data_IF_187050141517
#
_entry.id   IF_187050141517
#
_cell.length_a   1.000
_cell.length_b   1.000
_cell.length_c   1.000
_cell.angle_alpha   90.00
_cell.angle_beta   90.00
_cell.angle_gamma   90.00
#
_symmetry.space_group_name_H-M   'P 1'
#
loop_
_entity.id
_entity.type
_entity.pdbx_description
1 polymer ?
#
# COMPACT_ATOMS: atom_id res chain seq x y z
N UNK A 1 -11.78 0.99 19.79
CA UNK A 1 -11.21 1.08 18.64
C UNK A 1 -9.69 2.19 18.42
N UNK A 2 -8.57 2.04 19.27
CA UNK A 2 -7.51 2.91 18.92
C UNK A 2 -7.45 3.17 17.71
N UNK A 3 -7.66 4.64 17.35
CA UNK A 3 -6.93 5.33 15.93
C UNK A 3 -5.29 5.39 15.86
N UNK A 4 -4.86 5.06 14.75
CA UNK A 4 -3.46 5.17 14.34
C UNK A 4 -2.66 6.62 14.68
N UNK A 5 -3.57 7.65 14.68
CA UNK A 5 -3.49 9.02 15.10
C UNK A 5 -3.35 8.99 16.41
N UNK A 6 -4.16 8.18 17.22
CA UNK A 6 -3.57 8.60 19.15
C UNK A 6 -2.29 8.40 19.50
N UNK A 7 -1.38 7.19 18.39
CA UNK A 7 -0.41 6.75 18.87
C UNK A 7 1.30 8.04 18.64
N UNK A 8 1.54 8.71 19.56
CA UNK A 8 2.68 9.52 19.46
C UNK A 8 3.26 9.67 18.34
N UNK A 9 4.01 8.54 18.16
CA UNK A 9 5.13 8.98 16.99
C UNK A 9 4.63 9.01 15.86
N UNK A 10 3.37 8.03 15.33
CA UNK A 10 2.51 8.55 14.13
C UNK A 10 2.16 9.37 13.76
N UNK A 11 1.58 10.74 15.09
CA UNK A 11 1.14 11.92 14.97
C UNK A 11 2.30 12.42 14.61
N UNK A 12 3.40 12.48 15.33
CA UNK A 12 4.31 13.05 15.82
C UNK A 12 5.35 13.45 13.89
N UNK A 13 5.41 11.72 13.79
CA UNK A 13 5.64 11.66 11.83
C UNK A 13 5.39 12.21 10.85
N UNK A 14 3.22 11.80 11.03
CA UNK A 14 2.73 12.99 10.14
C UNK A 14 2.72 14.29 10.45
N UNK A 15 3.15 15.27 11.42
CA UNK A 15 2.69 16.71 11.72
C UNK A 15 4.30 17.21 11.12
N UNK A 16 5.41 16.15 10.81
CA UNK A 16 6.36 16.74 10.40
C UNK A 16 7.07 16.87 9.24
N UNK A 17 5.72 16.00 8.26
CA UNK A 17 5.84 15.98 6.70
C UNK A 17 6.03 17.20 5.72
N UNK A 18 6.70 17.62 5.01
CA UNK A 18 7.49 18.59 4.70
C UNK A 18 7.65 18.21 3.00
N UNK A 19 7.23 18.94 2.13
CA UNK A 19 7.15 19.14 0.68
C UNK A 19 8.23 18.46 -0.47
N UNK A 20 9.74 19.09 0.89
CA UNK A 20 11.23 18.19 0.15
C UNK A 20 11.25 16.86 1.00
N UNK A 21 10.66 16.84 1.83
CA UNK A 21 11.01 15.21 2.20
C UNK A 21 11.19 14.10 1.23
N UNK A 22 11.89 13.10 1.62
CA UNK A 22 12.35 12.17 0.34
C UNK A 22 10.79 11.18 0.70
N UNK A 23 10.59 10.45 -0.39
CA UNK A 23 9.73 9.18 0.17
C UNK A 23 9.96 8.38 1.17
N UNK A 24 11.00 7.97 1.13
CA UNK A 24 11.52 7.18 2.66
C UNK A 24 10.63 7.31 4.17
N UNK A 25 10.33 9.11 3.88
CA UNK A 25 9.74 9.43 5.20
C UNK A 25 7.97 9.47 4.94
N UNK A 26 7.84 9.03 3.86
CA UNK A 26 6.14 8.26 3.98
C UNK A 26 6.13 6.43 3.91
N UNK A 27 7.39 6.05 3.63
CA UNK A 27 7.37 4.68 3.67
C UNK A 27 7.40 4.91 4.79
N UNK A 28 8.41 5.33 5.98
CA UNK A 28 8.11 5.05 7.47
C UNK A 28 7.08 5.26 8.10
N UNK A 29 6.22 6.04 7.97
CA UNK A 29 4.72 6.40 8.63
C UNK A 29 4.08 5.31 8.02
N UNK A 30 4.03 4.93 6.86
CA UNK A 30 2.99 3.76 6.46
C UNK A 30 3.13 2.38 6.92
N UNK A 31 4.26 1.77 7.32
CA UNK A 31 4.95 0.94 7.50
C UNK A 31 4.54 0.46 8.67
N UNK A 32 3.93 1.71 9.64
CA UNK A 32 3.61 2.09 11.15
C UNK A 32 2.55 2.00 11.24
N UNK A 33 1.47 2.52 10.47
CA UNK A 33 0.38 2.72 10.86
C UNK A 33 0.04 1.06 9.72
N UNK A 34 0.26 0.44 9.19
CA UNK A 34 0.05 -0.51 8.67
C UNK A 34 0.22 -1.88 9.71
N UNK A 35 1.14 -1.52 10.05
CA UNK A 35 2.24 -2.45 11.10
C UNK A 35 0.86 -2.67 12.45
N UNK A 36 0.48 -1.21 13.04
CA UNK A 36 -0.75 -0.95 13.84
C UNK A 36 -2.24 -1.35 13.71
N UNK A 37 -2.32 -1.39 12.18
CA UNK A 37 -3.88 -1.62 11.80
C UNK A 37 -3.86 -2.96 11.68
N UNK A 38 -3.26 -3.62 11.13
CA UNK A 38 -2.83 -5.05 11.13
C UNK A 38 -1.52 -6.10 11.60
N UNK A 39 -1.87 -6.40 12.96
CA UNK A 39 -1.22 -6.74 13.87
C UNK A 39 -0.49 -8.04 13.89
N UNK A 40 0.92 -8.37 13.74
CA UNK A 40 1.17 -9.91 13.19
C UNK A 40 0.15 -11.02 14.53
N UNK A 41 0.05 -10.56 15.98
CA UNK A 41 -0.71 -11.41 16.59
C UNK A 41 -2.07 -11.73 15.86
N UNK A 42 -2.41 -10.99 14.62
CA UNK A 42 -4.24 -11.28 14.12
C UNK A 42 -3.65 -11.99 12.53
N UNK A 43 -1.98 -12.45 12.40
CA UNK A 43 -1.49 -13.14 11.54
C UNK A 43 -1.55 -12.25 10.58
N UNK A 44 -1.08 -10.87 10.74
CA UNK A 44 -0.77 -10.26 9.23
C UNK A 44 0.35 -10.00 9.70
N UNK A 45 1.12 -9.65 8.36
CA UNK A 45 2.02 -9.28 7.89
C UNK A 45 2.58 -8.10 6.53
N UNK A 46 3.26 -6.62 7.02
CA UNK A 46 3.66 -6.20 6.15
C UNK A 46 4.88 -5.86 5.88
N UNK A 47 4.59 -6.30 4.42
CA UNK A 47 6.16 -6.42 3.41
C UNK A 47 6.97 -5.03 2.99
N UNK A 48 8.20 -4.65 3.10
CA UNK A 48 8.24 -3.21 1.89
C UNK A 48 8.69 -4.16 0.67
N UNK A 49 8.63 -3.89 -0.29
CA UNK A 49 8.97 -4.64 -1.58
C UNK A 49 10.50 -3.83 -2.31
N UNK A 50 11.29 -4.59 -1.97
CA UNK A 50 12.97 -4.26 -2.41
C UNK A 50 12.49 -4.01 -3.93
N UNK A 51 13.99 -3.15 -4.56
CA UNK A 51 13.92 -2.57 -5.93
C UNK A 51 13.10 -3.09 -6.83
N UNK A 52 12.84 -2.03 -7.77
CA UNK A 52 12.19 -2.45 -9.39
C UNK A 52 12.98 -2.97 -10.02
N UNK A 53 14.34 -4.00 -9.89
CA UNK A 53 14.74 -4.16 -11.05
C UNK A 53 13.80 -5.92 -11.91
N UNK A 54 13.53 -5.02 -13.10
CA UNK A 54 12.93 -5.65 -14.42
C UNK A 54 11.79 -7.24 -14.00
N UNK A 55 10.69 -6.48 -14.10
CA UNK A 55 9.98 -7.17 -15.12
C UNK A 55 9.07 -5.88 -16.07
N UNK A 56 9.56 -6.34 -17.35
CA UNK A 56 8.85 -5.71 -18.69
C UNK A 56 9.11 -4.07 -18.52
N UNK A 57 10.11 -3.72 -18.33
CA UNK A 57 10.40 -2.17 -18.41
C UNK A 57 9.28 -1.03 -18.31
N UNK A 58 8.64 -0.98 -17.43
CA UNK A 58 7.20 -0.25 -16.56
C UNK A 58 7.67 -0.19 -15.67
N UNK A 59 8.46 1.35 -15.32
CA UNK A 59 8.84 1.53 -13.92
C UNK A 59 7.51 2.37 -12.65
N UNK A 60 7.10 1.37 -12.20
CA UNK A 60 5.41 1.54 -11.41
C UNK A 60 5.51 0.95 -10.28
N UNK A 61 6.11 1.68 -8.40
CA UNK A 61 6.08 1.38 -7.63
C UNK A 61 5.02 0.87 -6.48
N UNK A 62 4.66 -0.56 -6.26
CA UNK A 62 4.33 -0.62 -4.74
C UNK A 62 4.80 -0.87 -3.80
N UNK A 63 5.19 0.17 -2.51
CA UNK A 63 6.04 -0.12 -1.32
C UNK A 63 6.13 -0.78 -0.33
N UNK A 64 5.02 -1.34 -0.21
CA UNK A 64 4.17 -1.79 0.85
C UNK A 64 3.01 -2.94 0.66
N UNK A 65 3.52 -4.26 1.08
CA UNK A 65 2.08 -5.45 0.69
C UNK A 65 1.94 -5.62 1.92
N UNK A 66 0.64 -5.74 2.39
CA UNK A 66 0.26 -6.23 3.25
C UNK A 66 -0.74 -8.17 3.25
N UNK A 67 -0.35 -8.76 4.12
CA UNK A 67 -0.39 -10.72 3.50
C UNK A 67 -1.08 -10.62 4.98
N UNK A 68 -2.05 -11.64 4.95
CA UNK A 68 -3.01 -12.09 5.69
C UNK A 68 -2.72 -13.75 5.96
N UNK A 69 -2.59 -14.37 6.93
CA UNK A 69 -2.67 -15.90 7.09
C UNK A 69 -3.88 -16.55 7.48
N UNK A 70 -4.25 -16.81 7.10
CA UNK A 70 -5.96 -17.27 7.69
C UNK A 70 -5.95 -18.65 8.50
N UNK A 71 -5.77 -18.70 9.94
CA UNK A 71 -5.96 -19.83 10.68
C UNK A 71 -4.36 -20.59 10.35
N UNK A 72 -4.42 -22.10 9.96
CA UNK A 72 -3.28 -22.56 9.76
C UNK A 72 -2.55 -22.91 8.55
N UNK A 73 -3.18 -21.39 7.37
CA UNK A 73 -2.93 -21.66 5.94
C UNK A 73 -1.08 -21.45 6.27
N UNK A 74 -0.75 -22.24 5.33
CA UNK A 74 0.57 -22.47 4.61
C UNK A 74 0.73 -20.99 3.74
N UNK A 75 -0.31 -20.63 3.06
CA UNK A 75 -0.04 -19.54 2.51
C UNK A 75 -1.03 -18.21 2.46
N UNK A 76 -0.73 -16.99 1.96
CA UNK A 76 -0.81 -16.13 2.59
C UNK A 76 -1.03 -15.03 2.31
N UNK A 77 -2.90 -14.33 2.38
CA UNK A 77 -3.41 -13.64 1.18
C UNK A 77 -2.63 -12.79 1.12
N UNK A 78 -2.37 -11.95 -0.47
CA UNK A 78 -1.84 -10.63 -0.28
C UNK A 78 -3.27 -9.98 -0.62
N UNK A 79 -3.94 -8.97 0.01
CA UNK A 79 -5.11 -8.35 0.42
C UNK A 79 -5.08 -7.15 0.20
N UNK A 80 -3.90 -6.10 0.72
CA UNK A 80 -3.88 -5.11 0.58
C UNK A 80 -1.85 -4.43 -0.02
N UNK A 81 -2.47 -3.43 -0.75
CA UNK A 81 -1.34 -3.10 -1.47
C UNK A 81 -1.09 -1.05 -1.00
N UNK A 82 0.34 -1.25 -0.85
CA UNK A 82 0.02 0.89 -1.00
C UNK A 82 1.06 1.07 -1.77
N UNK A 83 0.73 2.30 -2.17
CA UNK A 83 1.75 2.97 -3.13
C UNK A 83 2.07 4.47 -2.27
N UNK A 84 3.42 4.89 -2.27
CA UNK A 84 3.69 6.24 -1.73
C UNK A 84 4.11 6.91 -2.55
N UNK A 85 3.93 8.44 -2.60
CA UNK A 85 4.80 9.33 -2.92
C UNK A 85 5.13 10.61 -2.30
N UNK A 86 5.62 11.24 -2.35
CA UNK A 86 6.34 12.19 -1.66
C UNK A 86 5.68 13.64 -1.57
N UNK A 87 5.42 14.23 -0.66
CA UNK A 87 4.17 15.48 -0.26
C UNK A 87 4.56 16.37 -1.48
N UNK A 88 6.01 16.68 -1.94
CA UNK A 88 5.72 17.73 -2.79
C UNK A 88 4.88 17.21 -4.02
N UNK A 89 4.46 16.29 -4.23
CA UNK A 89 3.33 15.59 -5.43
C UNK A 89 2.01 15.72 -4.98
N UNK A 90 1.46 15.93 -3.84
CA UNK A 90 0.23 16.27 -3.66
C UNK A 90 -0.57 16.76 -4.08
N UNK A 91 -0.10 18.18 -5.02
CA UNK A 91 -1.21 18.92 -5.66
C UNK A 91 -1.50 18.43 -7.25
N UNK A 92 -0.19 17.70 -7.66
CA UNK A 92 0.22 17.22 -8.93
C UNK A 92 -0.86 16.34 -9.68
N UNK A 93 -1.80 16.81 -9.98
CA UNK A 93 -3.12 15.96 -10.53
C UNK A 93 -2.34 14.40 -11.77
N UNK A 94 -1.44 14.78 -11.97
CA UNK A 94 -0.75 13.65 -13.02
C UNK A 94 -0.07 12.58 -11.90
N UNK A 95 0.44 13.12 -10.86
CA UNK A 95 0.82 11.67 -9.92
C UNK A 95 -0.12 10.81 -9.56
N UNK A 96 -1.60 11.38 -8.91
CA UNK A 96 -2.07 11.27 -9.09
C UNK A 96 -3.20 10.00 -10.25
N UNK A 97 -2.96 10.60 -11.32
CA UNK A 97 -3.60 9.78 -12.58
C UNK A 97 -2.45 8.41 -12.47
N UNK A 98 -1.41 8.61 -12.95
CA UNK A 98 0.02 8.19 -12.88
C UNK A 98 -0.21 6.91 -11.90
N UNK A 99 0.07 7.23 -10.50
CA UNK A 99 -0.31 6.34 -9.65
C UNK A 99 -1.59 5.46 -9.68
N UNK A 100 -2.34 6.03 -9.98
CA UNK A 100 -4.04 4.88 -9.95
C UNK A 100 -3.75 4.18 -11.36
N UNK A 101 -3.01 4.93 -12.80
CA UNK A 101 -2.81 3.36 -13.22
C UNK A 101 -1.85 2.34 -13.43
N UNK A 102 -0.72 3.32 -13.00
CA UNK A 102 0.26 1.88 -12.25
C UNK A 102 -0.02 0.70 -11.07
N UNK A 103 -1.10 1.56 -10.63
CA UNK A 103 -1.80 0.51 -9.65
C UNK A 103 -2.80 -0.40 -9.95
N UNK A 104 -3.38 0.25 -10.92
CA UNK A 104 -4.44 -0.88 -11.50
C UNK A 104 -3.81 -1.88 -12.26
N UNK A 105 -2.91 -1.80 -13.15
CA UNK A 105 -1.97 -2.43 -14.12
C UNK A 105 -0.95 -3.79 -12.91
N UNK A 106 -1.02 -3.46 -11.36
CA UNK A 106 -0.03 -3.83 -10.66
C UNK A 106 -1.38 -5.12 -10.25
N UNK A 107 -2.41 -4.98 -9.88
CA UNK A 107 -3.21 -5.46 -9.35
C UNK A 107 -3.97 -6.48 -10.53
N UNK A 108 -3.91 -6.34 -11.74
CA UNK A 108 -4.22 -6.69 -12.76
C UNK A 108 -3.06 -7.81 -13.22
N UNK A 109 -1.76 -7.65 -13.37
CA UNK A 109 -0.91 -8.57 -13.43
C UNK A 109 -1.00 -9.31 -12.28
N UNK A 110 -0.71 -9.04 -10.87
CA UNK A 110 -1.44 -9.11 -9.39
C UNK A 110 -2.10 -10.61 -9.68
N UNK A 111 -3.45 -10.40 -10.29
CA UNK A 111 -4.25 -10.97 -9.40
C UNK A 111 -5.99 -11.16 -10.63
N UNK A 112 -5.42 -10.89 -11.79
CA UNK A 112 -6.32 -10.88 -12.64
C UNK A 112 -6.05 -12.12 -13.73
N UNK A 113 -5.50 -13.06 -12.99
CA UNK A 113 -5.73 -14.83 -13.38
C UNK A 113 -6.14 -15.62 -12.01
N UNK A 114 -6.53 -15.29 -11.32
CA UNK A 114 -7.04 -16.21 -9.81
C UNK A 114 -8.47 -16.71 -11.11
N UNK A 115 -8.16 -18.11 -10.19
CA UNK A 115 -9.95 -18.50 -10.50
C UNK A 115 -10.72 -18.22 -9.52
N UNK A 116 -11.99 -17.96 -10.31
CA UNK A 116 -13.23 -17.35 -9.24
C UNK A 116 -13.42 -17.83 -8.38
N UNK A 117 -13.12 -19.03 -8.32
CA UNK A 117 -13.15 -20.13 -6.48
C UNK A 117 -12.37 -20.07 -5.64
N UNK A 118 -10.82 -18.94 -6.03
CA UNK A 118 -10.12 -18.58 -4.98
C UNK A 118 -9.91 -16.79 -5.12
N UNK A 119 -10.90 -16.43 -5.58
CA UNK A 119 -10.96 -14.65 -5.25
C UNK A 119 -11.03 -14.31 -3.91
N UNK A 120 -10.18 -13.57 -2.97
CA UNK A 120 -10.52 -12.88 -2.40
C UNK A 120 -10.09 -11.31 -2.16
N UNK A 121 -10.77 -10.30 -1.77
CA UNK A 121 -10.94 -8.35 -1.96
C UNK A 121 -9.20 -8.79 -1.57
N UNK A 122 -9.40 -6.99 -2.90
CA UNK A 122 -8.09 -6.61 -2.99
C UNK A 122 -7.95 -5.27 -3.07
N UNK A 123 -7.25 -4.77 -1.85
CA UNK A 123 -7.71 -3.17 -1.51
C UNK A 123 -6.13 -2.66 -2.03
N UNK A 124 -6.20 -1.26 -2.44
CA UNK A 124 -5.13 -0.32 -2.93
C UNK A 124 -5.18 0.71 -1.86
N UNK A 125 -4.41 1.23 -1.68
CA UNK A 125 -4.11 2.72 -1.24
C UNK A 125 -2.69 3.52 -2.20
N UNK A 126 -3.35 4.58 -2.43
CA UNK A 126 -2.28 5.65 -3.15
C UNK A 126 -2.02 6.17 -2.48
N UNK A 127 -1.06 7.11 -1.96
CA UNK A 127 -0.97 7.79 -0.77
C UNK A 127 0.54 8.78 -1.59
N UNK A 128 -0.03 9.88 -1.03
CA UNK A 128 0.75 11.38 -1.84
C UNK A 128 1.19 11.94 -0.78
N UNK A 129 1.69 12.08 0.23
CA UNK A 129 1.93 13.41 1.65
C UNK A 129 0.67 13.08 2.75
N UNK A 130 0.60 14.12 3.20
CA UNK A 130 -0.51 13.53 3.99
C UNK A 130 -1.71 12.80 3.64
N UNK A 131 -1.92 12.70 2.14
CA UNK A 131 -3.48 12.52 1.58
C UNK A 131 -3.10 11.15 1.21
N UNK A 132 -4.99 10.26 0.97
CA UNK A 132 -4.71 9.03 0.27
C UNK A 132 -6.03 8.73 -0.42
N UNK A 133 -5.80 7.81 -1.72
CA UNK A 133 -7.16 7.43 -1.91
C UNK A 133 -7.44 5.83 -1.26
N UNK A 134 -7.96 5.27 -1.33
CA UNK A 134 -8.80 3.82 -1.05
C UNK A 134 -9.48 3.57 -2.45
N UNK A 135 -8.90 2.57 -2.75
CA UNK A 135 -9.61 1.40 -3.96
C UNK A 135 -9.77 -0.28 -3.25
N UNK A 136 -10.85 -0.17 -4.35
CA UNK A 136 -10.98 -1.79 -3.99
C UNK A 136 -11.30 -2.47 -5.26
N UNK A 137 -10.09 -3.54 -5.49
CA UNK A 137 -10.18 -4.59 -7.01
C UNK A 137 -10.92 -5.33 -6.77
N UNK A 138 -12.22 -5.30 -7.92
CA UNK A 138 -12.93 -5.76 -8.51
C UNK A 138 -12.17 -6.61 -9.78
N UNK A 139 -12.31 -7.57 -9.34
CA UNK A 139 -12.05 -8.82 -10.57
C UNK A 139 -13.45 -9.26 -11.42
N UNK A 140 -14.43 -8.98 -10.90
CA UNK A 140 -15.55 -9.76 -11.09
C UNK A 140 -15.87 -8.93 -12.41
N UNK A 141 -16.46 -9.19 -13.49
CA UNK A 141 -16.09 -8.95 -14.82
C UNK A 141 -17.24 -10.02 -15.26
#
# INVERSE_FOLDING_TARGET
>A
MSSYGSINAIAQELGRIRESDPESTLYGVWNAILSFQFPVSEGYITRPQDEHTAQSGEKGSSDLHTFHYQGNSSTADKFLIVQCKRAGYETRSSVWAEGVDQFCRYLSSTHGRRRPSGRSPVYGIVAVGKYMRVYRYDDVS
#
